data_IF_173143703935
#
_entry.id   IF_173143703935
#
_cell.length_a   1.000
_cell.length_b   1.000
_cell.length_c   1.000
_cell.angle_alpha   90.00
_cell.angle_beta   90.00
_cell.angle_gamma   90.00
#
_symmetry.space_group_name_H-M   'P 1'
#
loop_
_entity.id
_entity.type
_entity.pdbx_description
1 polymer ?
#
# COMPACT_ATOMS: atom_id res chain seq x y z
N UNK A 1 13.38 1.21 -9.71
CA UNK A 1 13.10 2.39 -9.00
C UNK A 1 11.66 2.83 -8.58
N UNK A 2 10.93 1.99 -6.95
CA UNK A 2 9.70 3.29 -6.90
C UNK A 2 9.52 4.03 -6.29
N UNK A 3 10.60 4.51 -6.33
CA UNK A 3 10.71 6.16 -5.88
C UNK A 3 10.78 6.08 -4.00
N UNK A 4 11.09 4.72 -3.28
CA UNK A 4 10.90 4.41 -2.38
C UNK A 4 12.42 5.22 -1.18
N UNK A 5 13.49 5.15 -1.95
CA UNK A 5 14.63 5.48 -1.14
C UNK A 5 14.84 7.07 -2.15
N UNK A 6 14.86 7.99 -1.19
CA UNK A 6 15.60 9.41 -1.38
C UNK A 6 16.81 9.47 -1.47
N UNK A 7 17.34 10.92 -1.67
CA UNK A 7 18.52 11.33 -1.96
C UNK A 7 19.34 11.52 -0.54
N UNK A 8 20.16 11.08 -0.62
CA UNK A 8 21.15 11.41 1.08
C UNK A 8 21.31 12.76 1.48
N UNK A 9 21.13 13.75 0.64
CA UNK A 9 20.96 15.36 1.21
C UNK A 9 19.67 15.99 1.35
N UNK A 10 18.30 14.86 1.32
CA UNK A 10 17.06 15.78 1.65
C UNK A 10 17.20 16.96 3.15
N UNK A 11 16.36 17.76 3.03
CA UNK A 11 16.36 18.28 3.83
C UNK A 11 15.56 17.77 5.20
N UNK A 12 16.32 18.42 6.47
CA UNK A 12 15.54 17.96 7.60
C UNK A 12 13.87 18.06 7.89
N UNK A 13 13.67 16.97 8.11
CA UNK A 13 12.10 17.22 8.55
C UNK A 13 11.33 16.68 7.19
N UNK A 14 12.11 16.74 6.09
CA UNK A 14 11.52 16.79 4.83
C UNK A 14 11.06 14.78 4.63
N UNK A 15 10.20 14.98 4.04
CA UNK A 15 9.79 13.05 3.84
C UNK A 15 10.07 12.82 2.30
N UNK A 16 10.93 11.76 1.78
CA UNK A 16 10.60 11.84 0.45
C UNK A 16 9.81 10.08 0.19
N UNK A 17 9.29 10.60 -1.40
CA UNK A 17 8.49 9.01 -1.45
C UNK A 17 7.20 9.29 -2.57
N UNK A 18 6.97 8.53 -3.37
CA UNK A 18 5.42 8.77 -3.87
C UNK A 18 4.44 8.68 -3.00
N UNK A 19 3.99 9.47 -2.75
CA UNK A 19 2.75 10.38 -2.32
C UNK A 19 1.76 9.13 -1.43
N UNK A 20 1.23 8.43 -2.87
CA UNK A 20 0.11 7.46 -2.81
C UNK A 20 -0.09 6.37 -1.85
N UNK A 21 1.56 5.92 -2.04
CA UNK A 21 2.01 5.28 -0.68
C UNK A 21 2.86 5.55 0.15
N UNK A 22 2.93 6.45 0.43
CA UNK A 22 3.17 6.66 1.76
C UNK A 22 2.29 6.54 2.97
N UNK A 23 2.85 6.00 4.13
CA UNK A 23 1.56 5.69 4.93
C UNK A 23 1.41 6.69 5.98
N UNK A 24 0.24 6.77 6.56
CA UNK A 24 -0.37 8.32 7.11
C UNK A 24 0.40 8.70 8.33
N UNK A 25 1.55 7.80 9.27
CA UNK A 25 2.17 7.92 10.35
C UNK A 25 3.37 9.07 9.80
N UNK A 26 4.04 8.63 8.46
CA UNK A 26 5.01 8.82 7.44
C UNK A 26 4.78 10.44 7.11
N UNK A 27 3.08 10.22 6.69
CA UNK A 27 2.70 11.78 6.09
C UNK A 27 2.56 12.96 7.03
N UNK A 28 2.34 12.18 8.05
CA UNK A 28 2.32 13.03 9.33
C UNK A 28 4.14 13.47 10.02
N UNK A 29 5.05 13.21 9.77
CA UNK A 29 6.49 13.51 9.92
C UNK A 29 6.96 12.27 10.64
N UNK A 30 6.26 11.20 11.21
CA UNK A 30 7.08 10.05 11.42
C UNK A 30 8.50 9.40 10.99
N UNK A 31 8.88 8.61 11.15
CA UNK A 31 10.01 8.10 10.58
C UNK A 31 9.58 6.76 10.00
N UNK A 32 9.86 6.35 8.75
CA UNK A 32 9.78 5.08 8.24
C UNK A 32 10.27 4.03 9.09
N UNK A 33 9.23 2.92 8.84
CA UNK A 33 9.19 1.67 9.56
C UNK A 33 8.90 0.47 8.66
N UNK A 34 9.20 -0.71 9.01
CA UNK A 34 9.13 -1.77 8.17
C UNK A 34 7.21 -1.82 8.48
N UNK A 35 6.56 -1.07 9.19
CA UNK A 35 5.71 -1.18 9.25
C UNK A 35 4.70 0.05 8.40
N UNK A 36 5.73 0.94 8.28
CA UNK A 36 5.08 1.66 7.03
C UNK A 36 5.52 1.02 5.62
N UNK A 37 6.79 -0.18 5.41
CA UNK A 37 6.78 -0.34 4.48
C UNK A 37 5.25 -1.49 4.01
N UNK A 38 4.61 -2.18 4.99
CA UNK A 38 3.42 -2.64 5.10
C UNK A 38 2.41 -2.67 3.87
N UNK A 39 2.50 -0.69 4.86
CA UNK A 39 1.64 0.05 4.51
C UNK A 39 1.24 -0.08 2.79
N UNK A 40 2.79 0.18 1.99
CA UNK A 40 3.27 0.60 1.01
C UNK A 40 2.91 -0.85 0.09
N UNK A 41 3.36 -1.99 0.76
CA UNK A 41 2.27 -2.64 0.15
C UNK A 41 0.76 -3.21 -0.25
N UNK A 42 0.33 -2.82 0.67
CA UNK A 42 -1.10 -2.96 0.73
C UNK A 42 -1.40 -1.58 -1.00
N UNK A 43 -1.08 -0.84 -0.73
CA UNK A 43 -1.57 -0.21 -1.84
C UNK A 43 -0.64 -0.54 -3.07
N UNK A 44 0.22 -1.39 -3.13
CA UNK A 44 0.78 -2.15 -4.00
C UNK A 44 0.00 -3.47 -4.47
N UNK A 45 -0.82 -3.86 -3.14
CA UNK A 45 -1.63 -5.07 -3.32
C UNK A 45 -2.72 -4.75 -4.41
N UNK A 46 -3.56 -3.50 -3.67
CA UNK A 46 -4.60 -2.91 -4.67
C UNK A 46 -4.18 -2.42 -6.05
N UNK A 47 -3.09 -1.95 -6.31
CA UNK A 47 -2.73 -1.52 -7.70
C UNK A 47 -2.67 -2.83 -8.71
N UNK A 48 -2.18 -4.00 -7.84
CA UNK A 48 -2.23 -5.21 -8.65
C UNK A 48 -3.77 -5.78 -8.77
N UNK A 49 -4.27 -5.96 -7.85
CA UNK A 49 -5.77 -5.94 -7.98
C UNK A 49 -6.69 -5.54 -9.14
N UNK A 50 -6.64 -3.77 -9.01
CA UNK A 50 -7.15 -3.27 -9.46
C UNK A 50 -6.88 -2.96 -11.03
N UNK A 51 -5.33 -3.25 -11.26
CA UNK A 51 -4.85 -2.81 -12.83
C UNK A 51 -4.62 -1.42 -12.98
N UNK A 52 -4.99 -0.46 -12.16
CA UNK A 52 -4.87 0.94 -12.02
C UNK A 52 -4.10 1.67 -11.14
N UNK A 53 -3.62 2.63 -11.33
CA UNK A 53 -2.29 3.90 -10.09
C UNK A 53 -3.60 4.10 -9.07
N UNK A 54 -3.16 3.74 -7.90
CA UNK A 54 -4.13 4.54 -6.80
C UNK A 54 -4.37 5.79 -6.80
N UNK A 55 -5.33 5.97 -6.75
CA UNK A 55 -5.78 7.25 -6.27
C UNK A 55 -6.15 7.71 -7.52
N UNK A 56 -6.23 7.06 -8.80
CA UNK A 56 -6.76 7.82 -10.20
C UNK A 56 -7.09 9.09 -10.43
N UNK A 57 -7.95 9.49 -9.67
CA UNK A 57 -9.45 10.25 -9.49
C UNK A 57 -8.68 11.62 -8.67
N UNK A 58 -7.44 11.49 -8.03
CA UNK A 58 -6.92 12.47 -7.24
C UNK A 58 -6.07 13.25 -7.73
N UNK A 59 -5.51 14.80 -7.70
CA UNK A 59 -4.83 15.08 -7.67
C UNK A 59 -3.67 14.70 -6.51
N UNK A 60 -2.20 14.33 -7.22
CA UNK A 60 -0.83 13.87 -6.33
C UNK A 60 -0.23 15.06 -5.87
N UNK A 61 -0.94 16.14 -4.99
CA UNK A 61 -1.12 17.29 -4.10
C UNK A 61 -1.15 16.92 -2.69
N UNK A 62 -0.90 18.33 -1.78
CA UNK A 62 -1.01 18.27 -0.49
C UNK A 62 -2.57 17.98 0.20
N UNK A 63 -3.70 17.92 -0.86
CA UNK A 63 -4.83 17.40 -0.04
C UNK A 63 -4.99 16.45 -0.07
N UNK A 64 -4.28 15.14 -1.12
CA UNK A 64 -4.45 13.75 -1.09
C UNK A 64 -3.53 13.36 0.13
N UNK A 65 -2.45 13.84 0.45
CA UNK A 65 -1.81 13.63 1.60
C UNK A 65 -2.85 14.12 3.07
N UNK A 66 -3.85 15.49 3.41
CA UNK A 66 -4.52 15.54 4.07
C UNK A 66 -5.88 14.10 4.31
N UNK A 67 -6.35 13.72 3.00
CA UNK A 67 -7.37 12.79 2.85
C UNK A 67 -6.73 11.68 2.85
N UNK A 68 -5.60 11.21 2.79
CA UNK A 68 -5.24 9.87 3.00
C UNK A 68 -4.91 9.81 4.58
N UNK A 69 -4.55 10.81 5.31
CA UNK A 69 -4.28 10.47 7.05
C UNK A 69 -5.47 10.60 6.88
N UNK A 70 -6.72 11.62 6.73
CA UNK A 70 -7.92 11.78 7.25
C UNK A 70 -8.85 10.05 6.97
N UNK A 71 -8.06 9.12 6.66
CA UNK A 71 -8.70 8.11 6.21
C UNK A 71 -9.04 7.60 4.73
N UNK A 72 -8.63 8.29 3.67
CA UNK A 72 -9.38 7.67 2.61
C UNK A 72 -8.19 7.35 2.20
N UNK A 73 -8.68 5.48 1.61
CA UNK A 73 -8.19 4.87 0.72
C UNK A 73 -8.69 4.69 -0.72
N UNK A 74 -7.62 3.90 -1.45
CA UNK A 74 -8.25 3.59 -2.61
C UNK A 74 -9.71 2.65 -2.45
N UNK A 75 -10.55 2.38 -3.24
CA UNK A 75 -12.00 2.04 -3.24
C UNK A 75 -11.59 0.68 -3.99
N UNK A 76 -11.86 -0.52 -2.92
CA UNK A 76 -11.67 -1.51 -3.08
C UNK A 76 -13.00 -2.48 -4.81
N UNK A 77 -12.49 -2.89 -5.31
CA UNK A 77 -12.26 -3.59 -6.55
C UNK A 77 -13.75 -4.98 -6.21
N UNK A 78 -15.03 -5.25 -6.34
CA UNK A 78 -15.47 -6.13 -6.18
C UNK A 78 -15.50 -7.24 -6.56
N UNK A 79 -14.51 -7.68 -7.50
CA UNK A 79 -13.89 -9.01 -7.91
C UNK A 79 -12.71 -9.62 -7.04
N UNK A 80 -12.10 -8.55 -6.25
CA UNK A 80 -10.70 -8.70 -5.33
C UNK A 80 -10.83 -10.43 -4.68
N UNK A 81 -10.36 -11.40 -4.27
CA UNK A 81 -10.96 -12.13 -3.54
C UNK A 81 -10.75 -11.80 -2.28
N UNK A 82 -11.50 -12.48 -1.34
CA UNK A 82 -11.91 -12.38 -0.30
C UNK A 82 -11.42 -12.38 0.49
N UNK A 83 -10.26 -12.92 0.66
CA UNK A 83 -8.90 -13.56 1.74
C UNK A 83 -7.43 -12.13 1.66
N UNK A 84 -7.79 -11.87 0.54
CA UNK A 84 -6.54 -11.58 -0.62
C UNK A 84 -7.00 -9.55 -0.34
N UNK A 85 -8.42 -9.09 -0.35
CA UNK A 85 -9.06 -8.16 0.50
C UNK A 85 -9.03 -8.43 1.76
N UNK A 86 -9.28 -8.96 2.34
CA UNK A 86 -8.83 -8.76 4.27
C UNK A 86 -7.58 -8.66 4.48
N UNK A 87 -6.73 -9.27 3.97
CA UNK A 87 -5.16 -9.28 4.19
C UNK A 87 -4.86 -7.52 3.47
N UNK A 88 -4.86 -7.22 2.58
CA UNK A 88 -4.52 -5.57 1.97
C UNK A 88 -5.49 -4.73 3.11
N UNK A 89 -6.56 -5.06 3.39
CA UNK A 89 -7.14 -4.07 4.54
C UNK A 89 -6.18 -3.99 5.79
N UNK A 90 -6.21 -5.15 6.17
CA UNK A 90 -5.02 -5.36 7.27
C UNK A 90 -3.77 -4.85 7.45
N UNK A 91 -3.14 -4.67 5.83
CA UNK A 91 -2.35 -3.85 5.83
C UNK A 91 -2.24 -2.59 6.10
N UNK A 92 -3.19 -1.73 5.40
CA UNK A 92 -3.47 -0.27 5.26
C UNK A 92 -4.00 0.71 6.87
N UNK A 93 -3.63 -0.75 7.55
CA UNK A 93 -4.59 -0.28 9.04
C UNK A 93 -3.89 1.34 9.31
N UNK A 94 -4.67 2.60 9.58
CA UNK A 94 -3.79 3.52 10.46
C UNK A 94 -3.11 3.47 11.29
N UNK A 95 -3.45 2.39 12.07
CA UNK A 95 -2.35 2.14 13.39
C UNK A 95 -1.40 1.18 12.98
N UNK A 96 0.09 1.39 12.79
CA UNK A 96 0.63 0.48 12.58
C UNK A 96 0.56 -0.33 12.89
N UNK A 97 0.60 -0.81 14.57
CA UNK A 97 0.89 -1.83 15.51
C UNK A 97 -0.42 -2.64 14.89
N UNK A 98 -1.36 -2.54 14.12
CA UNK A 98 -2.01 -3.97 13.49
C UNK A 98 -2.18 -4.44 12.82
N UNK A 99 -0.97 -3.36 11.83
CA UNK A 99 -0.55 -4.65 10.53
C UNK A 99 0.11 -5.63 10.69
N UNK A 100 -0.16 -6.85 10.09
CA UNK A 100 0.32 -7.82 9.92
C UNK A 100 2.37 -7.74 9.48
N UNK A 101 3.23 -8.85 10.50
CA UNK A 101 4.59 -8.35 10.45
C UNK A 101 4.56 -8.55 8.86
N UNK A 102 5.78 -8.30 8.29
CA UNK A 102 6.05 -9.10 6.93
C UNK A 102 6.22 -10.34 6.74
N UNK A 103 6.59 -11.46 7.96
CA UNK A 103 6.78 -12.69 7.71
C UNK A 103 5.42 -13.59 7.34
N UNK A 104 3.96 -12.63 8.27
CA UNK A 104 3.12 -13.27 8.30
C UNK A 104 2.56 -12.93 7.11
N UNK A 105 2.63 -11.85 6.31
CA UNK A 105 2.07 -10.72 5.07
C UNK A 105 2.47 -12.19 4.21
N UNK A 106 3.83 -12.59 4.11
CA UNK A 106 4.33 -13.31 3.19
C UNK A 106 3.52 -14.70 2.86
N UNK A 107 3.44 -14.96 4.44
CA UNK A 107 3.14 -16.36 4.52
C UNK A 107 1.63 -16.73 4.31
N UNK A 108 0.84 -15.41 4.35
CA UNK A 108 -0.55 -15.37 4.11
C UNK A 108 -0.31 -15.52 2.78
N UNK A 109 0.06 -14.29 1.95
CA UNK A 109 0.06 -14.49 0.45
C UNK A 109 0.45 -15.42 -0.16
N UNK A 110 1.22 -16.44 0.17
CA UNK A 110 1.69 -17.83 -0.36
C UNK A 110 0.27 -18.84 -0.29
N UNK A 111 -0.21 -18.91 1.41
CA UNK A 111 -1.25 -19.38 1.41
C UNK A 111 -2.92 -19.42 0.15
N UNK A 112 -2.91 -17.72 0.32
CA UNK A 112 -3.95 -17.30 -1.09
C UNK A 112 -3.90 -17.54 -2.84
N UNK A 113 -2.18 -17.53 -2.83
CA UNK A 113 -1.63 -18.19 -4.18
C UNK A 113 -1.82 -19.72 -4.29
N UNK A 114 -1.31 -20.44 -3.11
CA UNK A 114 -1.25 -22.62 -3.39
C UNK A 114 -3.08 -22.40 -3.33
N UNK A 115 -4.19 -21.61 -2.45
CA UNK A 115 -5.66 -22.00 -3.05
C UNK A 115 -5.75 -21.82 -3.65
N UNK A 116 -5.57 -21.06 -4.59
CA UNK A 116 -5.74 -20.93 -6.36
C UNK A 116 -5.47 -21.72 -6.95
N UNK A 117 -3.68 -22.49 -6.87
CA UNK A 117 -3.46 -23.26 -7.53
C UNK A 117 -4.18 -24.71 -7.30
N UNK A 118 -5.12 -24.58 -6.54
CA UNK A 118 -5.39 -26.09 -5.87
C UNK A 118 -4.30 -27.02 -5.36
N UNK A 119 -3.21 -26.82 -4.78
CA UNK A 119 -2.03 -27.27 -4.39
C UNK A 119 -2.20 -27.06 -2.92
N UNK A 120 -2.02 -28.13 -2.22
CA UNK A 120 -1.74 -28.31 -0.51
C UNK A 120 -0.68 -27.94 0.06
N UNK A 121 -0.48 -26.89 1.09
CA UNK A 121 0.16 -26.01 1.70
C UNK A 121 1.70 -26.92 2.19
N UNK A 122 1.60 -28.08 2.22
CA UNK A 122 2.05 -29.34 2.81
C UNK A 122 3.34 -29.63 1.54
N UNK A 123 3.45 -29.17 0.74
CA UNK A 123 4.09 -29.50 -0.84
C UNK A 123 4.79 -27.91 -1.03
N UNK A 124 6.27 -28.20 -0.97
CA UNK A 124 7.22 -27.09 -1.22
C UNK A 124 7.96 -26.09 0.35
N UNK A 125 8.81 -26.93 0.16
CA UNK A 125 9.80 -26.18 0.58
C UNK A 125 10.44 -24.44 0.17
N UNK A 126 11.20 -23.98 0.95
CA UNK A 126 11.57 -22.42 0.40
C UNK A 126 12.75 -22.52 -0.36
N UNK A 127 11.99 -22.18 -1.74
CA UNK A 127 12.78 -22.12 -3.43
C UNK A 127 12.87 -20.30 -3.59
N UNK A 128 13.65 -20.05 -3.97
CA UNK A 128 14.09 -18.87 -3.99
C UNK A 128 12.91 -17.75 -5.38
N UNK A 129 13.10 -16.66 -5.36
CA UNK A 129 12.49 -15.62 -5.71
C UNK A 129 12.67 -15.96 -7.76
N UNK A 130 12.01 -16.32 -8.35
CA UNK A 130 12.13 -16.55 -9.85
C UNK A 130 11.27 -15.39 -10.38
N UNK A 131 11.81 -14.04 -10.86
CA UNK A 131 12.47 -13.21 -11.60
C UNK A 131 10.88 -13.31 -12.61
N UNK A 132 9.86 -12.83 -13.55
CA UNK A 132 9.40 -12.83 -13.74
C UNK A 132 8.67 -11.37 -14.68
N UNK A 133 8.69 -11.36 -16.35
CA UNK A 133 8.71 -10.41 -16.99
C UNK A 133 7.33 -9.35 -17.19
N UNK A 134 7.94 -7.92 -17.16
CA UNK A 134 7.29 -6.81 -18.21
C UNK A 134 5.65 -6.88 -18.33
N UNK A 135 5.28 -6.41 -18.04
CA UNK A 135 3.75 -5.63 -18.40
C UNK A 135 4.30 -4.59 -18.41
N UNK A 136 4.99 -3.59 -19.60
CA UNK A 136 4.84 -2.19 -20.30
C UNK A 136 3.26 -1.64 -20.35
N UNK A 137 2.74 -1.03 -19.56
CA UNK A 137 1.86 -0.11 -20.10
C UNK A 137 0.63 0.51 -18.80
N UNK A 138 1.52 1.40 -17.42
CA UNK A 138 1.00 2.36 -17.11
C UNK A 138 2.07 3.58 -16.74
N UNK A 139 2.81 4.07 -17.97
CA UNK A 139 3.54 5.15 -17.51
C UNK A 139 2.75 6.95 -16.82
N UNK A 140 2.35 6.24 -15.88
CA UNK A 140 2.19 7.36 -14.71
C UNK A 140 3.43 7.08 -13.71
N UNK A 141 4.37 8.55 -14.28
CA UNK A 141 5.94 8.18 -13.68
C UNK A 141 5.54 8.47 -12.21
N UNK A 142 6.18 7.16 -11.22
CA UNK A 142 6.24 7.29 -10.03
C UNK A 142 7.34 8.46 -9.57
N UNK A 143 6.46 9.75 -9.88
CA UNK A 143 6.94 10.93 -9.39
C UNK A 143 7.33 11.01 -7.78
N UNK A 144 8.43 10.51 -7.51
CA UNK A 144 8.98 10.29 -5.81
C UNK A 144 9.35 12.04 -5.90
N UNK A 145 8.64 12.55 -4.90
CA UNK A 145 9.23 14.11 -4.45
C UNK A 145 9.40 13.83 -2.85
N UNK A 146 10.04 15.44 -2.68
CA UNK A 146 10.07 15.86 -1.57
C UNK A 146 9.16 16.85 -0.86
N UNK A 147 8.58 16.18 0.49
CA UNK A 147 7.23 16.74 1.11
C UNK A 147 7.98 17.26 2.12
N UNK A 148 7.12 18.79 2.65
CA UNK A 148 7.53 18.94 4.01
C UNK A 148 5.70 18.98 4.22
N UNK A 149 5.42 18.36 5.48
CA UNK A 149 3.92 18.70 5.65
C UNK A 149 3.87 18.88 7.11
N UNK A 150 2.95 20.11 7.40
CA UNK A 150 3.26 20.69 9.06
C UNK A 150 1.72 20.27 9.64
N UNK A 151 1.82 20.05 10.87
CA UNK A 151 0.44 19.66 11.78
C UNK A 151 -0.46 19.38 11.81
N UNK A 152 -0.21 18.07 10.55
CA UNK A 152 -1.69 16.41 10.35
C UNK A 152 -2.01 16.60 12.11
N UNK A 153 -3.39 15.92 11.76
CA UNK A 153 -3.78 15.29 12.97
C UNK A 153 -3.99 13.75 12.98
N UNK A 154 -3.91 13.12 14.06
CA UNK A 154 -3.83 12.03 13.99
C UNK A 154 -4.42 10.63 13.34
N UNK A 155 -3.44 9.94 12.53
CA UNK A 155 -3.95 8.83 11.44
C UNK A 155 -5.02 8.52 11.50
N UNK A 156 -5.97 8.43 10.71
CA UNK A 156 -7.34 7.85 10.93
C UNK A 156 -7.60 6.40 9.90
N UNK A 157 -8.37 5.26 9.89
CA UNK A 157 -8.98 4.63 9.67
C UNK A 157 -10.18 5.03 8.44
N UNK A 158 -10.26 4.31 6.96
CA UNK A 158 -11.26 4.83 6.42
C UNK A 158 -12.64 4.05 6.96
N UNK A 159 -13.83 5.33 7.06
CA UNK A 159 -15.15 5.06 8.24
C UNK A 159 -15.47 3.79 7.08
N UNK A 160 -16.52 2.91 7.19
CA UNK A 160 -17.34 1.80 6.97
C UNK A 160 -17.84 2.10 6.04
N UNK A 161 -18.56 3.66 5.94
CA UNK A 161 -19.30 4.04 5.03
C UNK A 161 -18.91 4.35 3.55
N UNK A 162 -17.09 4.51 3.84
CA UNK A 162 -16.37 4.31 2.29
C UNK A 162 -16.06 3.18 1.23
N UNK A 163 -16.28 2.16 2.74
CA UNK A 163 -16.20 1.17 2.49
C UNK A 163 -17.32 0.43 1.12
N UNK A 164 -17.62 1.28 0.25
CA UNK A 164 -18.55 0.80 -0.33
C UNK A 164 -18.46 -0.34 -1.65
N UNK A 165 -18.45 -1.49 -1.37
CA UNK A 165 -18.87 -2.75 -2.68
C UNK A 165 -19.50 -1.82 -3.60
N UNK A 166 -19.82 -1.78 -4.85
CA UNK A 166 -20.54 -1.34 -5.62
C UNK A 166 -20.86 -2.78 -6.93
N UNK A 167 -22.07 -3.72 -6.17
CA UNK A 167 -22.41 -4.11 -6.99
C UNK A 167 -22.69 -3.61 -8.74
N UNK A 168 -21.82 -3.85 -9.84
CA UNK A 168 -22.97 -3.85 -10.90
C UNK A 168 -23.68 -4.80 -11.30
#
# INVERSE_FOLDING_TARGET
>A
DLGFCGPANKPLESIYGSLPYLAPEVICGNKTTKASDVYSIAILMWEISSGQPPFINYEIDNNLAENIVNGIRPKIISDTPLEYMNLMVQCWDADPLKRPRIRNLQKRLREIDLSYQGIPYESFQLDTMGETSNTNTYRRLFTSKVYRFENFLEPKNATEGTIIFINL
#
